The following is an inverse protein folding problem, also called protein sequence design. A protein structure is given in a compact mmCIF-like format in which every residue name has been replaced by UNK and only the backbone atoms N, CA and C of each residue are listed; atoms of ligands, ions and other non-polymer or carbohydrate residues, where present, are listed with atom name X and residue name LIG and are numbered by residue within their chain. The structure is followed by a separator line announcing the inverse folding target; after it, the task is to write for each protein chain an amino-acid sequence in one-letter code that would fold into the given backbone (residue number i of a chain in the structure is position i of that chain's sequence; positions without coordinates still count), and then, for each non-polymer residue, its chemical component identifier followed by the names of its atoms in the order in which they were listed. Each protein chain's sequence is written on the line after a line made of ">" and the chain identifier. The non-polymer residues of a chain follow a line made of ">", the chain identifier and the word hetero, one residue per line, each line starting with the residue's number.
data_IF_309089463526
#
_entry.id   IF_309089463526
#
_cell.length_a   1.000
_cell.length_b   1.000
_cell.length_c   1.000
_cell.angle_alpha   90.00
_cell.angle_beta   90.00
_cell.angle_gamma   90.00
#
_symmetry.space_group_name_H-M   'P 1'
#
loop_
_entity.id
_entity.type
_entity.pdbx_description
1 polymer ?
#
# COMPACT_ATOMS: atom_id res chain seq x y z
N UNK A 1 -36.89 -1.27 38.86
CA UNK A 1 -36.42 -2.01 37.22
C UNK A 1 -34.81 -1.71 36.95
N UNK A 2 -34.24 -2.71 37.43
CA UNK A 2 -32.48 -2.32 36.97
C UNK A 2 -32.23 -2.46 35.08
N UNK A 3 -31.89 -1.16 34.13
CA UNK A 3 -31.71 -1.81 33.19
C UNK A 3 -30.16 -1.62 33.11
N UNK A 4 -30.22 -3.30 32.73
CA UNK A 4 -28.82 -3.71 32.62
C UNK A 4 -28.58 -2.88 31.36
N UNK A 5 -27.08 -2.39 31.16
CA UNK A 5 -26.78 -1.80 29.80
C UNK A 5 -25.94 -3.36 29.59
N UNK A 6 -26.48 -3.90 28.56
CA UNK A 6 -25.31 -4.56 27.64
C UNK A 6 -24.62 -3.83 26.87
N UNK A 7 -23.32 -3.63 27.36
CA UNK A 7 -21.46 -3.20 26.73
C UNK A 7 -21.52 -4.24 25.24
N UNK A 8 -22.00 -4.31 24.31
CA UNK A 8 -20.96 -4.86 23.52
C UNK A 8 -19.80 -4.64 23.57
N UNK A 9 -18.67 -5.59 23.58
CA UNK A 9 -17.71 -5.52 24.48
C UNK A 9 -16.70 -5.75 23.32
N UNK A 10 -17.38 -5.47 21.73
CA UNK A 10 -16.74 -6.13 20.65
C UNK A 10 -15.91 -4.93 19.89
N UNK A 11 -14.70 -5.21 20.34
CA UNK A 11 -12.88 -4.47 19.71
C UNK A 11 -13.34 -4.32 18.17
N UNK A 12 -13.41 -2.95 17.25
CA UNK A 12 -13.26 -2.74 16.05
C UNK A 12 -12.08 -2.98 15.71
N UNK A 13 -11.01 -3.79 14.80
CA UNK A 13 -9.92 -3.58 14.57
C UNK A 13 -9.96 -2.44 13.67
N UNK A 14 -9.41 -1.96 13.62
CA UNK A 14 -8.94 -0.59 12.20
C UNK A 14 -7.67 -0.82 11.69
N UNK A 15 -8.02 -1.67 10.89
CA UNK A 15 -6.56 -1.73 9.49
C UNK A 15 -6.50 -0.57 9.41
N UNK A 16 -5.29 -0.05 9.33
CA UNK A 16 -4.83 1.19 8.43
C UNK A 16 -4.65 1.10 6.65
N UNK A 17 -5.45 1.86 5.99
CA UNK A 17 -5.29 1.13 4.63
C UNK A 17 -4.03 1.08 4.29
N UNK A 18 -3.51 0.11 3.45
CA UNK A 18 -2.34 0.07 3.26
C UNK A 18 -1.79 0.76 2.00
N UNK A 19 -2.87 1.43 1.08
CA UNK A 19 -3.15 2.53 0.25
C UNK A 19 -2.67 3.73 0.67
N UNK A 20 -2.36 4.07 2.00
CA UNK A 20 -2.64 5.27 3.06
C UNK A 20 -0.75 5.52 3.46
N UNK A 21 -0.42 4.07 3.08
CA UNK A 21 1.22 3.72 3.93
C UNK A 21 2.11 4.69 2.78
N UNK A 22 2.08 5.79 3.13
CA UNK A 22 2.84 6.75 1.92
C UNK A 22 4.56 6.37 1.51
N UNK A 23 5.00 5.67 2.98
CA UNK A 23 6.38 5.54 2.81
C UNK A 23 6.65 4.19 1.58
N UNK A 24 5.75 3.10 1.95
CA UNK A 24 5.77 1.85 1.47
C UNK A 24 5.21 2.30 -0.31
N UNK A 25 4.39 2.99 -0.30
CA UNK A 25 3.71 3.71 -1.56
C UNK A 25 5.46 3.85 -2.61
N UNK A 26 5.84 4.57 -1.94
CA UNK A 26 6.97 5.58 -2.44
C UNK A 26 8.11 4.90 -2.78
N UNK A 27 8.07 3.89 -1.47
CA UNK A 27 9.62 2.88 -1.55
C UNK A 27 9.15 2.04 -3.12
N UNK A 28 8.20 0.92 -3.04
CA UNK A 28 7.73 0.16 -3.97
C UNK A 28 7.69 1.28 -5.32
N UNK A 29 6.75 2.27 -5.64
CA UNK A 29 6.59 2.89 -6.51
C UNK A 29 8.50 3.49 -7.24
N UNK A 30 9.51 3.83 -6.13
CA UNK A 30 10.95 3.89 -6.65
C UNK A 30 11.27 2.41 -7.08
N UNK A 31 11.18 1.02 -6.66
CA UNK A 31 11.73 0.15 -6.94
C UNK A 31 11.41 -0.14 -8.15
N UNK A 32 10.01 0.19 -8.48
CA UNK A 32 9.56 -0.61 -9.83
C UNK A 32 10.15 0.54 -10.93
N UNK A 33 10.38 1.43 -10.85
CA UNK A 33 10.62 2.34 -11.81
C UNK A 33 11.95 2.41 -12.12
N UNK A 34 12.94 2.35 -10.92
CA UNK A 34 14.76 1.45 -11.01
C UNK A 34 14.59 0.36 -12.12
N UNK A 35 13.82 -0.97 -11.80
CA UNK A 35 13.48 -1.77 -12.63
C UNK A 35 13.45 -1.70 -14.27
N UNK A 36 14.56 -2.00 -14.59
CA UNK A 36 14.63 -2.35 -16.43
C UNK A 36 13.91 -3.33 -17.09
N UNK A 37 14.30 -4.21 -16.60
CA UNK A 37 13.33 -5.57 -17.01
C UNK A 37 11.91 -5.94 -16.19
N UNK A 38 11.13 -5.90 -17.35
CA UNK A 38 9.83 -6.29 -17.34
C UNK A 38 9.34 -7.38 -16.25
N UNK A 39 10.15 -8.66 -16.90
CA UNK A 39 10.54 -9.71 -15.72
C UNK A 39 10.12 -9.49 -14.42
N UNK A 40 11.47 -8.80 -14.13
CA UNK A 40 12.05 -8.67 -12.87
C UNK A 40 11.12 -7.78 -11.83
N UNK A 41 10.25 -6.93 -12.48
CA UNK A 41 9.19 -6.02 -12.26
C UNK A 41 8.23 -6.85 -12.16
N UNK A 42 7.56 -7.49 -12.75
CA UNK A 42 6.44 -8.58 -12.20
C UNK A 42 7.03 -9.13 -11.17
N UNK A 43 8.33 -9.74 -11.13
CA UNK A 43 8.23 -10.73 -10.01
C UNK A 43 8.72 -10.06 -8.50
N UNK A 44 9.35 -8.48 -8.98
CA UNK A 44 9.40 -7.94 -7.58
C UNK A 44 7.77 -7.50 -7.07
N UNK A 45 6.49 -7.70 -7.99
CA UNK A 45 5.46 -6.89 -7.45
C UNK A 45 4.90 -8.12 -7.01
N UNK A 46 4.65 -9.28 -7.38
CA UNK A 46 3.98 -10.13 -7.49
C UNK A 46 4.86 -10.73 -5.30
N UNK A 47 6.10 -10.35 -5.07
CA UNK A 47 6.80 -10.12 -4.26
C UNK A 47 5.87 -9.76 -3.26
N UNK A 48 5.66 -8.46 -3.35
CA UNK A 48 5.06 -7.44 -2.68
C UNK A 48 3.61 -7.28 -2.48
N UNK A 49 2.88 -7.67 -3.19
CA UNK A 49 1.54 -8.62 -2.89
C UNK A 49 1.45 -9.56 -2.59
N UNK A 50 2.22 -10.76 -2.56
CA UNK A 50 2.25 -11.83 -1.79
C UNK A 50 2.27 -11.59 0.30
N UNK A 51 3.46 -10.72 0.24
CA UNK A 51 3.63 -9.80 1.39
C UNK A 51 2.95 -8.91 2.22
N UNK A 52 2.19 -8.15 1.26
CA UNK A 52 0.54 -7.62 1.65
C UNK A 52 -0.50 -8.27 2.42
N UNK A 53 -0.39 -9.56 1.00
CA UNK A 53 -1.76 -10.62 0.98
C UNK A 53 -1.38 -11.33 2.98
N UNK A 54 -0.13 -12.05 2.98
CA UNK A 54 0.33 -12.21 4.53
C UNK A 54 0.05 -11.47 5.77
N UNK A 55 0.66 -10.32 5.30
CA UNK A 55 0.15 -9.32 6.82
C UNK A 55 -1.41 -9.08 7.23
N UNK A 56 -1.89 -9.03 5.81
CA UNK A 56 -3.45 -8.60 5.89
C UNK A 56 -4.27 -9.71 6.42
N UNK A 57 -3.71 -11.12 5.78
CA UNK A 57 -4.34 -12.33 6.12
C UNK A 57 -4.41 -12.42 7.51
N UNK A 58 -2.69 -12.20 8.14
CA UNK A 58 -2.71 -12.59 9.72
C UNK A 58 -3.51 -11.18 10.91
N UNK A 59 -4.00 -10.32 10.15
CA UNK A 59 -4.60 -9.36 10.53
C UNK A 59 -6.27 -9.56 10.74
N UNK A 60 -6.44 -10.93 9.94
CA UNK A 60 -7.69 -11.31 9.80
C UNK A 60 -8.92 -10.98 9.25
N UNK A 61 -8.57 -10.29 8.26
CA UNK A 61 -9.08 -9.48 7.16
C UNK A 61 -9.49 -10.78 6.03
N UNK A 62 -10.85 -10.41 5.58
CA UNK A 62 -11.58 -11.34 4.52
C UNK A 62 -10.98 -11.64 3.37
N UNK A 63 -11.01 -12.44 2.42
CA UNK A 63 -9.91 -12.20 1.12
C UNK A 63 -10.95 -11.12 0.53
N UNK A 64 -11.93 -10.94 0.60
CA UNK A 64 -12.30 -9.96 -0.44
C UNK A 64 -12.22 -8.68 0.08
N UNK A 65 -11.83 -8.39 1.64
CA UNK A 65 -11.14 -6.97 2.00
C UNK A 65 -9.81 -7.02 1.35
N UNK A 66 -8.83 -8.07 1.81
CA UNK A 66 -7.39 -8.26 1.30
C UNK A 66 -7.72 -7.66 -0.20
N UNK A 67 -8.43 -8.35 -1.43
CA UNK A 67 -8.20 -7.48 -2.19
C UNK A 67 -8.75 -5.96 -2.92
N UNK A 68 -9.62 -5.73 -1.84
CA UNK A 68 -9.79 -4.47 -2.29
C UNK A 68 -8.91 -3.20 -1.71
N UNK A 69 -8.02 -3.81 -0.27
CA UNK A 69 -6.71 -3.26 0.20
C UNK A 69 -5.62 -3.17 -1.04
N UNK A 70 -5.84 -4.36 -1.74
CA UNK A 70 -4.66 -4.83 -2.53
C UNK A 70 -4.85 -3.71 -4.25
N UNK A 71 -5.65 -4.01 -4.50
CA UNK A 71 -6.14 -2.97 -5.04
C UNK A 71 -5.89 -1.72 -5.19
N UNK A 72 -6.38 -1.00 -4.34
CA UNK A 72 -6.13 0.36 -3.30
C UNK A 72 -4.57 0.62 -3.32
N UNK A 73 -3.64 -0.34 -2.92
CA UNK A 73 -2.34 -0.11 -2.78
C UNK A 73 -1.93 -0.03 -4.38
N UNK A 74 -2.34 -0.68 -5.14
CA UNK A 74 -1.77 -0.83 -6.55
C UNK A 74 -2.22 0.65 -7.13
N UNK A 75 -3.01 0.94 -6.92
CA UNK A 75 -3.68 2.38 -7.36
C UNK A 75 -3.35 3.49 -7.30
N UNK A 76 -2.55 3.19 -5.72
CA UNK A 76 -1.50 4.15 -5.29
C UNK A 76 -0.14 4.29 -5.61
N UNK A 77 0.54 2.91 -5.28
CA UNK A 77 1.76 3.14 -6.65
C UNK A 77 1.58 3.55 -7.82
N UNK A 78 1.06 3.15 -8.63
CA UNK A 78 0.70 3.77 -10.47
C UNK A 78 0.29 5.58 -9.80
N UNK A 79 -0.37 5.68 -8.98
CA UNK A 79 -0.57 7.24 -9.31
C UNK A 79 0.76 8.05 -8.72
N UNK A 80 1.52 7.53 -7.42
CA UNK A 80 3.04 7.51 -6.67
C UNK A 80 4.22 7.82 -8.16
N UNK A 81 4.14 6.63 -8.65
CA UNK A 81 5.14 6.92 -10.40
C UNK A 81 4.62 7.61 -11.23
N UNK A 82 3.32 7.87 -11.51
CA UNK A 82 2.62 9.44 -12.30
C UNK A 82 3.41 10.32 -11.35
N UNK A 83 3.25 10.58 -10.50
CA UNK A 83 3.82 11.67 -9.83
C UNK A 83 5.33 11.92 -9.94
N UNK A 84 5.98 10.91 -9.71
CA UNK A 84 7.65 11.07 -9.80
C UNK A 84 7.49 11.35 -11.61
N UNK A 85 6.78 10.83 -12.05
CA UNK A 85 7.29 11.21 -14.00
C UNK A 85 6.78 13.14 -14.01
N UNK A 86 5.67 13.35 -13.33
CA UNK A 86 5.07 14.66 -13.64
C UNK A 86 5.74 15.73 -12.66
N UNK A 87 6.55 15.30 -11.64
CA UNK A 87 7.32 16.18 -11.06
C UNK A 87 8.34 16.46 -10.17
N UNK A 88 9.40 16.50 -11.63
CA UNK A 88 10.21 16.81 -12.25
C UNK A 88 10.28 18.28 -12.11
N UNK A 89 11.06 18.92 -10.62
CA UNK A 89 11.48 20.03 -10.42
C UNK A 89 12.43 19.88 -10.93
N UNK A 90 13.30 20.98 -12.10
CA UNK A 90 14.47 20.87 -12.65
C UNK A 90 15.28 20.81 -11.42
N UNK A 91 16.35 20.16 -10.99
CA UNK A 91 17.76 20.20 -10.08
C UNK A 91 18.35 21.61 -10.20
N UNK A 92 17.90 22.47 -9.26
CA UNK A 92 18.19 23.76 -9.48
C UNK A 92 20.03 23.59 -8.62
N UNK A 93 20.66 23.19 -9.52
CA UNK A 93 22.24 23.90 -9.30
C UNK A 93 23.29 22.94 -9.08
N UNK A 94 24.29 22.44 -9.45
CA UNK A 94 25.24 22.44 -8.98
C UNK A 94 26.78 23.39 -10.64
N UNK A 95 26.36 24.40 -10.23
CA UNK A 95 27.55 25.30 -10.94
C UNK A 95 28.55 25.13 -9.99
N UNK A 96 29.82 24.46 -10.73
CA UNK A 96 31.16 24.84 -10.59
C UNK A 96 31.74 25.25 -11.48
#
# INVERSE_FOLDING_TARGET
>A
MKRQLELDLRAKILVFPVARCLAEVRQVARRLDAIRDVAEAKAYWRGVVADLDRRLSSHGLTRDQINVELWGFFDAVQMEMLRQYGGGTPQKGQTK
#
